data_IF_135419404406
#
_entry.id   IF_135419404406
#
_cell.length_a   1.000
_cell.length_b   1.000
_cell.length_c   1.000
_cell.angle_alpha   90.00
_cell.angle_beta   90.00
_cell.angle_gamma   90.00
#
_symmetry.space_group_name_H-M   'P 1'
#
loop_
_entity.id
_entity.type
_entity.pdbx_description
1 polymer ?
#
# COMPACT_ATOMS: atom_id res chain seq x y z
N UNK A 1 12.84 -22.88 -1.88
CA UNK A 1 12.72 -22.31 -0.49
C UNK A 1 11.74 -21.15 -1.14
N UNK A 2 10.27 -21.41 -1.04
CA UNK A 2 9.52 -20.90 -1.62
C UNK A 2 9.02 -19.71 -1.16
N UNK A 3 8.83 -18.43 -1.03
CA UNK A 3 8.17 -17.26 -1.01
C UNK A 3 6.34 -17.81 -1.05
N UNK A 4 6.04 -17.66 -0.18
CA UNK A 4 3.75 -17.91 -0.19
C UNK A 4 3.65 -16.77 -1.55
N UNK A 5 3.14 -16.92 -2.29
CA UNK A 5 2.01 -16.65 -3.37
C UNK A 5 1.02 -16.51 -3.32
N UNK A 6 0.79 -14.97 -2.22
CA UNK A 6 -0.23 -13.64 -2.34
C UNK A 6 -0.50 -13.49 -3.40
N UNK A 7 -1.66 -14.45 -4.17
CA UNK A 7 -2.30 -14.15 -5.14
C UNK A 7 -3.62 -12.80 -4.78
N UNK A 8 -2.94 -11.49 -6.01
CA UNK A 8 -4.05 -10.54 -5.91
C UNK A 8 -4.81 -10.75 -7.38
N UNK A 9 -6.16 -11.33 -7.12
CA UNK A 9 -6.91 -11.56 -8.06
C UNK A 9 -8.04 -9.50 -7.81
N UNK A 10 -7.68 -9.29 -9.42
CA UNK A 10 -8.49 -7.80 -9.45
C UNK A 10 -9.96 -8.11 -9.08
N UNK A 11 -10.79 -7.67 -8.20
CA UNK A 11 -11.87 -8.28 -8.01
C UNK A 11 -12.13 -8.37 -6.51
N UNK A 12 -10.90 -8.48 -5.66
CA UNK A 12 -11.15 -9.03 -4.06
C UNK A 12 -9.97 -8.18 -3.84
N UNK A 13 -10.73 -7.62 -2.53
CA UNK A 13 -9.62 -6.61 -1.59
C UNK A 13 -8.11 -7.34 -1.11
N UNK A 14 -7.10 -6.50 -1.60
CA UNK A 14 -5.79 -7.58 -1.21
C UNK A 14 -5.18 -6.73 -0.32
N UNK A 15 -4.80 -7.57 0.86
CA UNK A 15 -4.14 -7.00 1.50
C UNK A 15 -2.24 -6.97 1.25
N UNK A 16 -1.48 -6.30 1.26
CA UNK A 16 -0.33 -5.66 1.21
C UNK A 16 0.85 -5.36 1.85
N UNK A 17 1.48 -5.90 2.94
CA UNK A 17 2.44 -5.68 3.99
C UNK A 17 3.14 -4.22 3.33
N UNK A 18 3.66 -3.21 4.24
CA UNK A 18 4.65 -2.17 3.70
C UNK A 18 6.09 -2.78 2.95
N UNK A 19 6.64 -2.48 1.87
CA UNK A 19 8.43 -3.16 1.56
C UNK A 19 9.03 -2.73 3.50
N UNK A 20 9.33 -4.12 3.12
CA UNK A 20 11.02 -4.30 4.11
C UNK A 20 11.74 -3.19 4.13
N UNK A 21 11.86 -2.43 3.43
CA UNK A 21 12.80 -0.76 3.43
C UNK A 21 12.27 -0.48 3.79
N UNK A 22 10.75 0.14 4.02
CA UNK A 22 9.91 0.97 5.19
C UNK A 22 9.66 0.35 6.48
N UNK A 23 9.39 -0.68 6.67
CA UNK A 23 9.54 -1.47 7.95
C UNK A 23 10.74 -1.63 8.54
N UNK A 24 12.05 -1.51 7.83
CA UNK A 24 13.11 -1.09 8.44
C UNK A 24 13.62 0.02 8.61
N UNK A 25 12.63 1.05 8.38
CA UNK A 25 12.78 2.40 8.99
C UNK A 25 11.66 3.06 9.73
N UNK A 26 10.68 2.18 9.71
CA UNK A 26 9.65 2.33 10.89
C UNK A 26 9.38 1.35 12.01
N UNK A 27 9.22 1.84 13.11
CA UNK A 27 9.26 1.31 14.16
C UNK A 27 7.56 1.26 14.69
N UNK A 28 7.29 0.56 15.80
CA UNK A 28 6.03 0.61 16.23
C UNK A 28 5.30 2.43 16.52
N UNK A 29 6.36 2.35 16.77
CA UNK A 29 5.99 4.34 17.62
C UNK A 29 6.25 5.18 16.28
N UNK A 30 6.15 4.49 14.96
CA UNK A 30 6.88 5.56 14.01
C UNK A 30 5.16 5.61 13.46
N UNK A 31 4.61 6.84 13.40
CA UNK A 31 3.70 7.39 12.54
C UNK A 31 3.79 7.20 11.21
N UNK A 32 2.84 6.31 10.87
CA UNK A 32 2.58 6.14 9.34
C UNK A 32 1.87 6.87 8.63
N UNK A 33 2.27 8.14 8.08
CA UNK A 33 0.70 8.85 7.05
C UNK A 33 0.95 8.40 5.66
N UNK A 34 -0.37 7.94 4.84
CA UNK A 34 -0.50 8.20 3.64
C UNK A 34 -1.52 8.74 2.97
N UNK A 35 -0.96 9.58 1.87
CA UNK A 35 -1.17 10.48 0.67
C UNK A 35 -2.02 10.01 -0.20
N UNK A 36 -2.50 10.76 -1.02
CA UNK A 36 -1.78 10.36 -2.74
C UNK A 36 -0.60 11.52 -3.23
N UNK A 37 -0.15 11.46 -3.69
CA UNK A 37 0.58 12.78 -4.74
C UNK A 37 0.40 13.82 -4.87
N UNK A 38 -0.81 13.77 -5.18
CA UNK A 38 -1.70 14.92 -5.62
C UNK A 38 -1.86 15.55 -4.24
N UNK A 39 -1.56 15.15 -3.19
CA UNK A 39 -2.33 15.54 -1.64
C UNK A 39 -3.98 15.18 -1.65
N UNK A 40 -4.29 14.91 -2.39
CA UNK A 40 -5.77 14.17 -2.04
C UNK A 40 -5.42 13.30 -0.94
N UNK A 41 -6.56 13.18 -0.33
CA UNK A 41 -6.61 11.63 0.63
C UNK A 41 -6.83 10.17 -0.27
N UNK A 42 -6.48 9.20 0.60
CA UNK A 42 -6.56 7.64 0.11
C UNK A 42 -7.79 7.32 -0.61
N UNK A 43 -8.40 7.23 -1.76
CA UNK A 43 -9.21 5.90 -2.35
C UNK A 43 -10.01 5.51 -0.97
N UNK A 44 -11.50 5.60 -1.11
CA UNK A 44 -11.92 4.96 0.13
C UNK A 44 -11.75 3.40 -0.20
N UNK A 45 -11.27 3.25 -1.07
CA UNK A 45 -10.76 1.12 -1.65
C UNK A 45 -9.39 1.23 -1.31
N UNK A 46 -8.66 1.87 -0.46
CA UNK A 46 -7.24 1.82 -0.03
C UNK A 46 -7.31 2.14 1.26
N UNK A 47 -7.22 1.55 2.23
CA UNK A 47 -6.88 2.12 3.37
C UNK A 47 -5.40 1.97 4.16
N UNK A 48 -5.43 2.07 4.65
CA UNK A 48 -3.27 1.85 5.50
C UNK A 48 -3.82 1.33 6.54
N UNK A 49 -3.36 0.56 7.30
CA UNK A 49 -3.83 -0.29 8.58
C UNK A 49 -2.21 -0.24 8.86
N UNK A 50 -2.05 0.74 10.30
CA UNK A 50 -0.65 0.91 11.33
C UNK A 50 -0.50 0.02 12.34
N UNK A 51 -1.79 -0.81 12.68
CA UNK A 51 -1.62 -2.06 13.74
C UNK A 51 -0.67 -2.91 12.82
N UNK A 52 -1.11 -3.12 11.63
CA UNK A 52 -0.61 -4.56 10.57
C UNK A 52 0.46 -4.07 10.14
N UNK A 53 0.96 -2.68 9.65
CA UNK A 53 1.93 -2.06 8.92
C UNK A 53 1.76 -2.39 7.49
N UNK A 54 -0.03 -2.85 6.94
CA UNK A 54 -0.21 -3.19 5.98
C UNK A 54 -1.21 -2.28 5.15
N UNK A 55 -0.89 -2.58 4.07
CA UNK A 55 -1.98 -1.50 3.04
C UNK A 55 -3.72 -2.97 3.05
N UNK A 56 -4.68 -2.44 3.40
CA UNK A 56 -5.92 -2.56 2.91
C UNK A 56 -6.54 -2.47 1.87
N UNK A 57 -6.69 -2.98 0.48
CA UNK A 57 -7.66 -2.57 -0.47
C UNK A 57 -8.54 -3.66 -0.56
N UNK A 58 -9.42 -2.52 -0.90
CA UNK A 58 -10.48 -3.54 -1.15
C UNK A 58 -11.11 -3.58 -2.66
N UNK A 59 -12.22 -3.34 -3.21
CA UNK A 59 -12.18 -3.41 -4.66
C UNK A 59 -12.04 -2.55 -5.21
N UNK A 60 -10.97 -2.54 -6.09
CA UNK A 60 -10.49 -1.33 -7.01
C UNK A 60 -11.63 -1.26 -8.32
N UNK A 61 -11.95 0.05 -8.42
CA UNK A 61 -12.52 0.23 -9.27
C UNK A 61 -11.67 0.34 -11.18
N UNK A 62 -12.69 -0.14 -11.74
CA UNK A 62 -11.85 -0.11 -13.44
C UNK A 62 -11.53 1.07 -13.53
N UNK A 63 -10.12 1.28 -13.81
CA UNK A 63 -9.28 2.74 -14.09
C UNK A 63 -8.37 3.13 -12.55
N UNK A 64 -9.03 2.31 -11.76
CA UNK A 64 -8.31 2.96 -10.46
C UNK A 64 -6.59 2.98 -10.38
N UNK A 65 -6.28 2.42 -11.15
CA UNK A 65 -5.05 1.86 -11.45
C UNK A 65 -3.71 1.94 -12.56
N UNK A 66 -2.79 2.14 -12.85
CA UNK A 66 -2.03 2.54 -11.33
C UNK A 66 -2.19 4.09 -10.85
N UNK A 67 -2.05 3.68 -9.07
CA UNK A 67 -2.09 4.44 -8.55
C UNK A 67 -0.81 4.82 -7.66
N UNK A 68 -0.24 6.07 -7.38
CA UNK A 68 1.14 6.44 -6.69
C UNK A 68 0.75 6.70 -5.47
N UNK A 69 1.02 6.25 -4.64
CA UNK A 69 0.52 6.99 -2.67
C UNK A 69 2.15 7.15 -2.17
N UNK A 70 2.09 7.59 -1.63
CA UNK A 70 2.99 8.57 -0.71
C UNK A 70 2.70 8.37 0.76
N UNK A 71 4.07 7.60 1.09
CA UNK A 71 3.63 7.10 2.86
C UNK A 71 5.15 8.06 3.10
N UNK A 72 4.35 8.96 4.17
CA UNK A 72 5.36 9.21 5.20
C UNK A 72 5.48 8.59 6.23
N UNK A 73 6.83 8.31 7.21
CA UNK A 73 7.04 7.91 7.83
C UNK A 73 8.39 8.40 8.94
N UNK A 74 7.81 8.91 9.95
CA UNK A 74 8.87 9.48 10.68
C UNK A 74 9.15 11.16 9.95
N UNK A 75 10.55 11.51 9.48
CA UNK A 75 11.08 12.60 8.44
C UNK A 75 10.95 12.11 7.74
N UNK A 76 10.78 10.79 6.64
CA UNK A 76 11.39 10.62 5.41
C UNK A 76 9.45 10.50 4.97
N UNK A 77 9.59 10.28 3.31
CA UNK A 77 8.62 9.69 2.80
C UNK A 77 8.97 9.26 1.38
N UNK A 78 7.88 8.29 1.14
CA UNK A 78 8.29 7.41 -0.24
C UNK A 78 7.46 7.07 -0.89
N UNK A 79 7.58 7.19 -2.13
CA UNK A 79 6.64 6.82 -3.18
C UNK A 79 6.38 5.72 -3.49
N UNK A 80 5.32 4.81 -3.18
CA UNK A 80 4.35 3.72 -3.42
C UNK A 80 3.92 3.77 -4.86
N UNK A 81 4.58 2.98 -6.13
CA UNK A 81 3.52 2.84 -7.68
C UNK A 81 2.39 2.04 -6.82
N UNK A 82 1.68 1.40 -6.68
CA UNK A 82 0.54 0.43 -7.08
C UNK A 82 0.22 0.11 -8.58
N UNK A 83 0.45 -0.79 -8.71
CA UNK A 83 0.20 -1.28 -10.32
C UNK A 83 -0.47 -2.83 -10.33
N UNK A 84 -1.83 -2.71 -11.30
CA UNK A 84 -2.52 -4.34 -11.25
C UNK A 84 -1.53 -4.48 -11.98
N UNK A 85 -1.13 -5.89 -10.86
CA UNK A 85 0.09 -7.19 -11.31
C UNK A 85 -0.93 -7.74 -12.11
N UNK A 86 -1.17 -7.58 -13.37
CA UNK A 86 -1.74 -8.66 -14.24
C UNK A 86 -0.65 -9.59 -14.30
N UNK A 87 -0.64 -11.29 -13.27
CA UNK A 87 -0.51 -12.25 -13.50
C UNK A 87 -0.04 -13.11 -15.23
N UNK A 88 0.91 -12.70 -15.61
CA UNK A 88 0.77 -13.26 -16.99
C UNK A 88 1.23 -14.88 -16.40
#
# INVERSE_FOLDING_TARGET
MTVPKGTVTAGTGFTFPLPGQILAKTTADTEIKVSLPDGSPLPNWLTFDPVQRSFVSAVVPRGGLPITVVVSFGSSQTFIMVSERTAG
#
